data_IF_194646293405
#
_entry.id   IF_194646293405
#
_cell.length_a   1.000
_cell.length_b   1.000
_cell.length_c   1.000
_cell.angle_alpha   90.00
_cell.angle_beta   90.00
_cell.angle_gamma   90.00
#
_symmetry.space_group_name_H-M   'P 1'
#
loop_
_entity.id
_entity.type
_entity.pdbx_description
1 polymer ?
#
# COMPACT_ATOMS: atom_id res chain seq x y z
N UNK A 1 -7.04 2.79 -10.77
CA UNK A 1 -6.74 3.39 -9.87
C UNK A 1 -4.75 3.55 -10.28
N UNK A 2 -4.08 3.89 -10.14
CA UNK A 2 -2.77 3.42 -10.40
C UNK A 2 -2.16 3.79 -8.67
N UNK A 3 -0.96 2.73 -8.74
CA UNK A 3 0.53 2.97 -7.84
C UNK A 3 0.69 3.84 -6.93
N UNK A 4 0.52 5.09 -7.72
CA UNK A 4 0.91 6.89 -7.30
C UNK A 4 -0.13 6.81 -6.11
N UNK A 5 -1.61 7.16 -6.57
CA UNK A 5 -2.24 7.43 -5.88
C UNK A 5 -2.78 6.53 -4.69
N UNK A 6 -2.41 4.83 -4.85
CA UNK A 6 -2.38 4.31 -3.59
C UNK A 6 -1.11 4.67 -2.67
N UNK A 7 -0.11 4.58 -3.08
CA UNK A 7 1.19 5.18 -2.14
C UNK A 7 0.91 6.79 -1.27
N UNK A 8 -0.46 7.78 -2.45
CA UNK A 8 -0.64 8.53 -1.39
C UNK A 8 -1.62 8.61 -0.47
N UNK A 9 -2.80 7.91 -0.42
CA UNK A 9 -3.35 7.39 0.45
C UNK A 9 -2.50 6.70 1.40
N UNK A 10 -2.13 5.69 0.91
CA UNK A 10 -1.52 4.78 2.63
C UNK A 10 -0.47 5.85 3.05
N UNK A 11 0.29 7.17 2.71
CA UNK A 11 0.70 7.98 3.18
C UNK A 11 0.05 8.61 4.31
N UNK A 12 -1.15 9.59 4.15
CA UNK A 12 -2.04 10.27 4.52
C UNK A 12 -2.51 9.13 5.93
N UNK A 13 -3.05 7.63 5.63
CA UNK A 13 -3.53 6.85 6.62
C UNK A 13 -2.47 6.63 7.84
N UNK A 14 -1.18 6.36 7.13
CA UNK A 14 0.16 6.23 8.44
C UNK A 14 0.09 7.52 9.18
N UNK A 15 -0.72 8.49 8.85
CA UNK A 15 -0.42 10.06 9.57
C UNK A 15 -1.77 9.72 10.90
N UNK A 16 -2.62 9.22 10.36
CA UNK A 16 -3.70 8.98 11.29
C UNK A 16 -4.03 7.94 12.22
N UNK A 17 -3.37 6.46 12.05
CA UNK A 17 -3.27 5.46 13.00
C UNK A 17 -1.59 5.08 13.33
N UNK A 18 -1.34 4.62 14.47
CA UNK A 18 -0.60 3.78 15.16
C UNK A 18 0.58 3.16 13.78
N UNK A 19 1.44 2.52 14.02
CA UNK A 19 2.44 2.50 13.07
C UNK A 19 2.31 0.75 13.08
N UNK A 20 1.61 0.13 14.02
CA UNK A 20 1.03 -1.38 13.95
C UNK A 20 -0.31 -1.87 13.01
N UNK A 21 -0.92 -0.56 12.95
CA UNK A 21 -2.51 -0.60 12.24
C UNK A 21 -2.42 -0.20 10.64
N UNK A 22 -1.16 -0.21 10.29
CA UNK A 22 -0.86 0.39 8.77
C UNK A 22 -0.87 -0.88 8.16
N UNK A 23 -1.50 -1.02 7.08
CA UNK A 23 -2.05 -2.10 6.29
C UNK A 23 -0.68 -2.58 5.07
N UNK A 24 -0.37 -3.57 4.61
CA UNK A 24 0.62 -3.46 3.74
C UNK A 24 -0.45 -3.19 2.51
N UNK A 25 0.43 -2.47 1.79
CA UNK A 25 -0.14 -2.06 0.46
C UNK A 25 0.13 -3.13 -0.59
N UNK A 26 -0.34 -3.47 -1.40
CA UNK A 26 -0.71 -5.04 -2.08
C UNK A 26 -1.44 -4.86 -3.53
N UNK A 27 -0.89 -5.12 -4.40
CA UNK A 27 -1.46 -5.64 -5.99
C UNK A 27 -2.20 -6.49 -6.36
N UNK A 28 -3.10 -6.26 -7.12
CA UNK A 28 -3.83 -7.66 -7.33
C UNK A 28 -3.60 -7.91 -9.02
N UNK A 29 -2.57 -9.32 -9.34
CA UNK A 29 -2.18 -9.57 -10.54
C UNK A 29 -3.06 -10.43 -11.07
N UNK A 30 -3.86 -10.48 -12.65
CA UNK A 30 -4.22 -12.00 -12.80
C UNK A 30 -3.52 -12.92 -12.95
N UNK A 31 -3.58 -14.44 -12.54
CA UNK A 31 -2.71 -15.40 -12.58
C UNK A 31 -1.87 -15.85 -11.50
N UNK A 32 -1.91 -14.77 -11.00
CA UNK A 32 -1.02 -14.96 -9.50
C UNK A 32 -1.95 -15.39 -8.18
N UNK A 33 -1.34 -16.59 -7.67
CA UNK A 33 -2.77 -16.58 -6.53
C UNK A 33 -2.15 -16.00 -5.11
N UNK A 34 -1.62 -14.97 -5.06
CA UNK A 34 -1.29 -13.94 -4.44
C UNK A 34 -0.80 -12.99 -4.30
N UNK A 35 -1.50 -11.90 -3.68
CA UNK A 35 -1.06 -10.67 -3.89
C UNK A 35 0.49 -10.09 -3.81
N UNK A 36 0.40 -9.08 -4.59
CA UNK A 36 2.08 -8.47 -4.95
C UNK A 36 2.27 -7.02 -4.23
N UNK A 37 2.83 -7.17 -3.11
CA UNK A 37 3.21 -6.36 -2.45
C UNK A 37 3.44 -5.39 -3.06
N UNK A 38 3.52 -3.79 -2.94
CA UNK A 38 4.07 -2.34 -3.27
C UNK A 38 4.66 -1.91 -2.00
N UNK A 39 6.34 -1.29 -2.81
CA UNK A 39 6.88 -0.57 -1.97
C UNK A 39 6.01 0.93 -1.75
N UNK A 40 6.49 1.41 -0.39
CA UNK A 40 5.75 2.95 -0.32
C UNK A 40 6.88 3.85 -0.49
N UNK A 41 8.25 3.42 -0.66
CA UNK A 41 8.96 4.37 -0.80
C UNK A 41 9.05 5.49 -0.12
N UNK A 42 8.97 5.83 1.17
CA UNK A 42 9.10 6.33 2.68
C UNK A 42 10.13 6.44 2.87
N UNK A 43 11.16 7.97 3.42
CA UNK A 43 12.30 7.95 3.06
C UNK A 43 12.02 8.56 4.89
#
# INVERSE_FOLDING_TARGET
>A
MDDTTARQLMAGLMENVSGYMVPRLTREIGGRRSKTPLDLHLE
#
